data_IF_994201192276
#
_entry.id   IF_994201192276
#
_cell.length_a   1.000
_cell.length_b   1.000
_cell.length_c   1.000
_cell.angle_alpha   90.00
_cell.angle_beta   90.00
_cell.angle_gamma   90.00
#
_symmetry.space_group_name_H-M   'P 1'
#
loop_
_entity.id
_entity.type
_entity.pdbx_description
1 polymer ?
#
# COMPACT_ATOMS: atom_id res chain seq x y z
N UNK A 1 37.84 26.53 3.51
CA UNK A 1 37.84 25.19 3.03
C UNK A 1 37.60 24.97 4.65
N UNK A 2 36.73 24.25 5.24
CA UNK A 2 36.38 24.12 6.48
C UNK A 2 37.40 23.30 7.42
N UNK A 3 37.64 23.66 8.37
CA UNK A 3 38.65 23.29 9.48
C UNK A 3 38.68 21.64 9.83
N UNK A 4 37.49 21.35 9.94
CA UNK A 4 36.83 19.97 10.08
C UNK A 4 37.90 18.96 8.35
N UNK A 5 37.87 19.35 7.87
CA UNK A 5 38.43 18.52 6.92
C UNK A 5 39.92 18.29 7.26
N UNK A 6 40.57 19.33 7.09
CA UNK A 6 41.88 19.73 7.43
C UNK A 6 42.27 18.87 9.22
N UNK A 7 41.79 18.85 9.73
CA UNK A 7 41.86 17.68 10.91
C UNK A 7 41.46 15.90 10.60
N UNK A 8 40.74 15.85 9.47
CA UNK A 8 40.64 14.51 8.93
C UNK A 8 42.02 14.25 7.81
N UNK A 9 42.33 15.16 7.53
CA UNK A 9 43.61 15.03 6.24
C UNK A 9 44.77 14.51 7.07
N UNK A 10 44.52 15.52 7.99
CA UNK A 10 46.31 15.21 8.89
C UNK A 10 46.16 13.85 9.32
N UNK A 11 44.73 13.20 10.38
CA UNK A 11 45.01 12.16 10.92
C UNK A 11 45.06 11.20 10.26
N UNK A 12 44.71 10.82 9.08
CA UNK A 12 44.04 9.81 8.16
C UNK A 12 45.19 9.76 6.64
N UNK A 13 45.53 10.79 6.25
CA UNK A 13 46.43 11.05 5.47
C UNK A 13 47.60 10.92 4.81
N UNK A 14 48.68 9.93 6.00
CA UNK A 14 49.86 8.67 5.86
C UNK A 14 49.11 7.40 5.84
N UNK A 15 47.92 7.16 6.09
CA UNK A 15 47.24 5.98 6.39
C UNK A 15 46.94 5.70 5.00
N UNK A 16 46.79 6.53 3.51
CA UNK A 16 46.69 6.51 2.19
C UNK A 16 47.22 6.03 1.30
N UNK A 17 48.09 5.03 1.52
CA UNK A 17 49.33 4.83 0.36
C UNK A 17 48.29 4.12 -0.87
N UNK A 18 48.30 5.11 -1.82
CA UNK A 18 47.91 4.41 -3.08
C UNK A 18 48.66 3.47 -3.90
N UNK A 19 48.50 2.45 -4.02
CA UNK A 19 49.33 1.73 -4.89
C UNK A 19 49.39 2.10 -6.29
N UNK A 20 50.40 1.55 -7.43
CA UNK A 20 50.47 1.84 -8.35
C UNK A 20 49.55 0.85 -9.08
N UNK A 21 48.71 -0.09 -8.69
CA UNK A 21 47.75 -0.34 -9.29
C UNK A 21 45.92 0.40 -9.35
N UNK A 22 45.97 1.61 -8.50
CA UNK A 22 45.40 1.88 -8.59
C UNK A 22 44.90 3.26 -9.61
N UNK A 23 45.87 3.44 -10.45
CA UNK A 23 46.33 4.50 -11.34
C UNK A 23 45.68 4.17 -12.29
N UNK A 24 45.43 2.78 -12.83
CA UNK A 24 44.93 2.15 -14.41
C UNK A 24 43.60 2.15 -14.45
N UNK A 25 43.40 2.64 -15.22
CA UNK A 25 41.43 1.80 -15.67
C UNK A 25 41.50 0.95 -16.27
N UNK A 26 40.36 -0.30 -15.48
CA UNK A 26 40.50 -1.72 -16.46
C UNK A 26 40.02 -1.14 -17.59
N UNK A 27 40.17 -2.24 -18.63
CA UNK A 27 39.57 -2.18 -20.17
C UNK A 27 38.22 -3.14 -19.70
N UNK A 28 37.17 -3.01 -20.24
CA UNK A 28 36.10 -4.23 -20.82
C UNK A 28 36.55 -4.88 -21.95
N UNK A 29 36.82 -6.28 -21.37
CA UNK A 29 36.93 -7.34 -22.31
C UNK A 29 36.18 -8.52 -21.65
N UNK A 30 35.86 -9.02 -23.28
CA UNK A 30 34.99 -10.25 -23.57
C UNK A 30 36.09 -11.46 -23.71
N UNK A 31 35.90 -12.44 -22.96
CA UNK A 31 35.94 -13.77 -23.89
C UNK A 31 35.83 -14.66 -22.38
N UNK A 32 34.68 -16.00 -22.93
CA UNK A 32 35.82 -17.65 -23.09
C UNK A 32 35.76 -18.23 -21.72
N UNK A 33 34.98 -19.31 -21.39
CA UNK A 33 35.14 -20.45 -20.51
C UNK A 33 36.35 -20.89 -20.31
N UNK A 34 37.38 -21.72 -19.47
CA UNK A 34 37.67 -23.13 -19.41
C UNK A 34 37.20 -23.42 -17.62
N UNK A 35 36.88 -24.47 -17.58
CA UNK A 35 36.15 -25.31 -16.35
C UNK A 35 37.74 -25.58 -15.68
N UNK A 36 37.89 -26.14 -14.26
CA UNK A 36 37.02 -26.38 -13.22
C UNK A 36 37.47 -26.35 -11.90
N UNK A 37 36.80 -26.51 -10.92
CA UNK A 37 37.10 -27.11 -9.27
C UNK A 37 36.13 -26.69 -8.84
N UNK A 38 35.18 -27.83 -8.00
CA UNK A 38 34.03 -27.62 -7.09
C UNK A 38 34.40 -27.00 -6.16
N UNK A 39 33.86 -25.80 -5.57
CA UNK A 39 33.12 -25.92 -4.29
C UNK A 39 31.74 -25.46 -4.36
N UNK A 40 30.47 -25.76 -3.91
CA UNK A 40 29.33 -26.30 -4.18
C UNK A 40 28.96 -25.51 -3.10
N UNK A 41 28.38 -24.18 -3.46
CA UNK A 41 28.09 -23.08 -2.42
C UNK A 41 26.27 -23.20 -3.53
N UNK A 42 25.66 -24.13 -3.31
CA UNK A 42 24.27 -23.66 -3.40
C UNK A 42 23.81 -22.63 -2.93
N UNK A 43 23.91 -21.58 -3.74
CA UNK A 43 23.15 -20.22 -3.19
C UNK A 43 21.80 -20.98 -3.95
N UNK A 44 20.63 -21.50 -3.20
CA UNK A 44 19.18 -21.87 -3.24
C UNK A 44 18.77 -20.63 -3.75
N UNK A 45 18.44 -20.34 -5.07
CA UNK A 45 17.19 -19.52 -5.14
C UNK A 45 16.29 -20.47 -4.13
N UNK A 46 15.99 -18.74 -3.07
CA UNK A 46 14.91 -19.55 -2.90
C UNK A 46 13.95 -18.90 -3.34
N UNK A 47 13.19 -19.95 -4.18
CA UNK A 47 11.37 -19.63 -4.87
C UNK A 47 10.87 -19.26 -3.81
N UNK A 48 10.44 -17.74 -3.08
CA UNK A 48 10.22 -16.96 -2.41
C UNK A 48 8.56 -17.82 -2.85
N UNK A 49 8.33 -18.30 -2.23
CA UNK A 49 6.49 -19.20 -2.38
C UNK A 49 6.12 -18.16 -2.00
N UNK A 50 5.26 -17.47 -3.51
CA UNK A 50 4.56 -16.34 -3.28
C UNK A 50 3.18 -16.66 -2.83
N UNK A 51 3.05 -17.03 -1.92
CA UNK A 51 1.94 -17.71 -1.01
C UNK A 51 2.56 -17.17 0.12
N UNK A 52 1.31 -16.45 0.55
CA UNK A 52 1.03 -15.81 1.99
C UNK A 52 1.18 -17.00 3.14
N UNK A 53 2.22 -16.34 3.96
CA UNK A 53 2.39 -17.59 5.31
C UNK A 53 2.80 -17.41 6.53
N UNK A 54 1.63 -16.98 7.03
CA UNK A 54 1.27 -17.27 8.43
C UNK A 54 0.58 -15.92 9.10
N UNK A 55 -0.27 -15.94 10.22
CA UNK A 55 -1.33 -15.03 10.90
C UNK A 55 -0.87 -13.79 11.10
N UNK A 56 -1.68 -12.78 9.69
CA UNK A 56 -1.92 -11.69 9.62
C UNK A 56 -1.70 -10.95 11.11
N UNK A 57 -1.41 -9.49 10.91
CA UNK A 57 -1.34 -8.75 12.42
C UNK A 57 -2.90 -8.79 13.47
N UNK A 58 -3.50 -8.44 12.39
CA UNK A 58 -5.02 -8.61 13.34
C UNK A 58 -5.61 -9.99 13.40
N UNK A 59 -4.63 -10.96 12.95
CA UNK A 59 -5.18 -12.59 13.70
C UNK A 59 -5.52 -12.35 14.93
N UNK A 60 -6.18 -13.03 15.78
CA UNK A 60 -6.98 -13.39 17.27
C UNK A 60 -6.14 -13.98 17.75
N UNK A 61 -5.14 -15.22 17.03
CA UNK A 61 -4.57 -15.93 17.65
C UNK A 61 -2.77 -15.63 17.51
N UNK A 62 -2.67 -14.30 17.23
CA UNK A 62 -1.60 -13.71 17.78
C UNK A 62 -1.58 -12.20 18.66
N UNK A 63 -3.10 -12.30 18.94
CA UNK A 63 -3.33 -10.68 19.76
C UNK A 63 -3.86 -10.04 18.71
N UNK A 64 -4.26 -10.08 17.79
CA UNK A 64 -4.58 -8.67 16.81
C UNK A 64 -5.83 -8.48 17.02
N UNK A 65 -6.63 -7.67 16.40
CA UNK A 65 -7.91 -7.09 16.51
C UNK A 65 -9.29 -7.83 15.90
N UNK A 66 -8.78 -8.83 15.32
CA UNK A 66 -9.75 -9.26 14.47
C UNK A 66 -10.40 -8.40 12.99
N UNK A 67 -10.08 -7.13 12.83
CA UNK A 67 -10.12 -6.04 12.00
C UNK A 67 -8.93 -5.94 10.93
N UNK A 68 -9.14 -6.58 9.18
CA UNK A 68 -8.39 -6.64 8.41
C UNK A 68 -7.75 -5.02 8.40
N UNK A 69 -6.31 -4.52 8.15
CA UNK A 69 -5.81 -3.46 7.46
C UNK A 69 -4.94 -3.26 6.66
N UNK A 70 -4.54 -2.68 5.55
CA UNK A 70 -3.49 -2.94 4.17
C UNK A 70 -3.03 -1.56 4.47
N UNK A 71 -1.57 -1.42 4.30
CA UNK A 71 -1.22 -0.64 3.66
C UNK A 71 -0.72 -0.44 1.44
N UNK A 72 -1.33 0.15 1.01
CA UNK A 72 -1.05 -0.20 -0.48
C UNK A 72 -0.03 0.73 -0.97
N UNK A 73 0.69 0.23 -1.59
CA UNK A 73 2.20 1.65 -2.06
C UNK A 73 1.73 1.84 -3.05
N UNK A 74 2.63 2.92 -3.67
CA UNK A 74 2.13 3.75 -4.81
C UNK A 74 1.85 3.22 -5.95
N UNK A 75 2.45 1.26 -6.41
CA UNK A 75 1.58 0.92 -7.30
C UNK A 75 0.58 0.31 -7.46
N UNK A 76 -0.22 0.27 -6.25
CA UNK A 76 -1.50 -0.39 -5.44
C UNK A 76 -2.44 0.55 -5.38
N UNK A 77 -1.95 1.66 -5.31
CA UNK A 77 -3.14 2.91 -4.70
C UNK A 77 -4.54 2.38 -4.82
N UNK A 78 -4.61 2.54 -6.14
CA UNK A 78 -5.86 1.89 -6.87
C UNK A 78 -6.31 0.81 -5.91
N UNK A 79 -5.96 -0.18 -5.88
CA UNK A 79 -6.36 -1.18 -5.22
C UNK A 79 -6.97 -1.18 -3.78
N UNK A 80 -6.09 0.23 -2.90
CA UNK A 80 -6.77 0.87 -1.61
C UNK A 80 -7.93 1.79 -1.70
N UNK A 81 -8.39 2.26 -3.01
CA UNK A 81 -9.78 2.79 -2.82
C UNK A 81 -10.87 1.51 -3.51
N UNK A 82 -10.68 0.14 -4.18
CA UNK A 82 -11.47 -0.60 -3.90
C UNK A 82 -11.66 -1.13 -2.82
N UNK A 83 -10.36 -1.89 -2.17
CA UNK A 83 -10.60 -2.51 -0.67
C UNK A 83 -11.28 -1.53 0.47
N UNK A 84 -11.47 -0.03 0.56
CA UNK A 84 -11.74 0.82 0.89
C UNK A 84 -13.02 0.74 0.32
N UNK A 85 -13.95 0.94 -0.85
CA UNK A 85 -15.46 0.49 -1.62
C UNK A 85 -16.04 -0.63 -0.70
N UNK A 86 -15.22 -1.77 -0.09
CA UNK A 86 -15.42 -3.37 0.71
C UNK A 86 -15.49 -3.21 2.13
N UNK A 87 -14.86 -1.99 2.24
CA UNK A 87 -15.49 -1.70 3.83
C UNK A 87 -13.94 -1.79 4.58
N UNK A 88 -13.15 -2.67 3.75
CA UNK A 88 -11.82 -3.00 4.67
C UNK A 88 -10.72 -1.32 4.35
N UNK A 89 -10.11 -1.67 5.51
CA UNK A 89 -9.11 -0.48 6.36
C UNK A 89 -7.66 -0.32 5.04
N UNK A 90 -7.81 0.38 4.29
CA UNK A 90 -6.45 0.27 3.40
C UNK A 90 -6.25 1.89 3.44
N UNK A 91 -4.78 1.85 4.34
CA UNK A 91 -4.12 3.11 3.71
C UNK A 91 -2.99 3.26 2.59
N UNK A 92 -2.69 4.16 1.89
CA UNK A 92 -1.69 4.72 1.52
C UNK A 92 -0.69 5.43 2.17
N UNK A 93 0.64 5.83 1.23
CA UNK A 93 1.97 5.84 2.22
C UNK A 93 1.36 7.50 2.35
N UNK A 94 1.95 8.38 3.76
CA UNK A 94 1.80 9.68 3.83
C UNK A 94 2.75 10.35 2.65
N UNK A 95 4.03 9.94 2.47
CA UNK A 95 4.96 10.70 1.48
C UNK A 95 4.24 10.56 -0.01
N UNK A 96 4.69 11.29 -0.93
CA UNK A 96 4.02 10.91 -2.32
C UNK A 96 5.47 10.02 -3.43
N UNK A 97 6.59 9.86 -2.80
CA UNK A 97 7.39 9.36 -3.03
C UNK A 97 8.16 8.80 -1.73
N UNK A 98 7.42 7.51 -0.58
CA UNK A 98 8.03 6.58 -0.05
C UNK A 98 9.41 6.22 -0.39
N UNK A 99 10.82 5.85 0.73
CA UNK A 99 11.51 5.10 0.61
C UNK A 99 11.31 3.35 0.89
N UNK A 100 11.61 2.49 1.40
CA UNK A 100 11.36 1.11 1.49
C UNK A 100 11.03 1.43 2.76
N UNK A 101 12.11 1.83 3.68
CA UNK A 101 11.93 2.13 5.11
C UNK A 101 10.54 2.80 5.51
N UNK A 102 10.18 3.98 5.09
CA UNK A 102 9.43 4.43 5.37
C UNK A 102 8.14 3.54 5.28
N UNK A 103 7.49 2.98 4.06
CA UNK A 103 6.21 2.27 4.05
C UNK A 103 6.61 0.73 5.28
N UNK A 104 7.55 0.41 5.60
CA UNK A 104 7.74 -0.87 6.51
C UNK A 104 7.57 -0.18 7.68
N UNK A 105 8.54 1.35 7.78
CA UNK A 105 7.62 1.67 9.48
C UNK A 105 6.05 2.08 9.36
N UNK A 106 5.70 2.48 8.65
CA UNK A 106 4.00 3.08 8.60
C UNK A 106 3.47 1.36 8.61
N UNK A 107 3.58 0.61 7.83
CA UNK A 107 3.24 -0.52 8.34
C UNK A 107 3.22 -1.28 9.76
N UNK A 108 4.42 -1.61 9.73
CA UNK A 108 4.75 -1.55 11.57
C UNK A 108 3.79 -1.16 12.81
N UNK A 109 4.33 0.44 12.88
CA UNK A 109 3.28 1.00 13.96
C UNK A 109 1.75 0.96 13.61
N UNK A 110 1.13 0.91 12.16
CA UNK A 110 -0.20 0.96 12.40
C UNK A 110 -0.59 -0.75 12.27
N UNK A 111 0.07 -1.50 12.14
CA UNK A 111 -0.45 -3.17 12.56
C UNK A 111 -0.99 -3.39 11.21
N UNK A 112 -0.14 -2.99 9.72
CA UNK A 112 -0.88 -3.42 8.49
C UNK A 112 -0.21 -4.00 7.75
N UNK A 113 -0.78 -5.17 6.99
CA UNK A 113 -0.21 -6.10 6.04
C UNK A 113 0.70 -4.59 4.70
N UNK A 114 1.36 -4.75 4.69
CA UNK A 114 2.12 -4.07 3.23
C UNK A 114 1.89 -4.90 2.22
N UNK A 115 0.84 -4.30 1.39
CA UNK A 115 0.28 -4.80 -0.60
C UNK A 115 1.32 -3.79 -1.04
N UNK A 116 1.95 -4.48 -2.01
CA UNK A 116 2.92 -4.14 -3.33
C UNK A 116 3.03 -4.64 -4.36
N UNK A 117 3.19 -4.46 -5.57
CA UNK A 117 4.04 -4.89 -6.68
C UNK A 117 5.64 -5.06 -6.86
N UNK A 118 6.35 -4.19 -6.13
CA UNK A 118 7.71 -4.21 -6.24
C UNK A 118 8.36 -5.45 -5.48
N UNK A 119 8.50 -5.90 -6.32
CA UNK A 119 9.89 -7.10 -5.84
C UNK A 119 10.73 -7.21 -5.43
N UNK A 120 11.45 -5.28 -5.36
CA UNK A 120 12.45 -4.95 -4.46
C UNK A 120 12.28 -4.69 -3.12
N UNK A 121 10.49 -4.67 -3.16
CA UNK A 121 10.64 -4.58 -1.32
C UNK A 121 10.08 -5.45 -0.10
N UNK A 122 9.87 -6.52 -1.61
CA UNK A 122 10.61 -7.91 -0.75
C UNK A 122 11.68 -8.61 0.00
N UNK A 123 12.79 -7.60 -0.65
CA UNK A 123 13.66 -8.26 0.26
C UNK A 123 14.18 -7.88 1.38
N UNK A 124 13.10 -6.68 1.87
CA UNK A 124 12.95 -6.54 3.24
C UNK A 124 11.46 -6.90 3.61
N UNK A 125 11.30 -8.51 3.68
CA UNK A 125 10.40 -8.94 3.83
C UNK A 125 11.12 -9.62 5.69
N UNK A 126 11.88 -9.97 5.90
CA UNK A 126 12.90 -10.15 7.07
C UNK A 126 12.63 -9.39 8.27
N UNK A 127 12.34 -7.83 7.70
CA UNK A 127 11.76 -6.62 8.60
C UNK A 127 10.38 -6.81 9.07
N UNK A 128 9.52 -7.14 8.05
CA UNK A 128 8.18 -6.98 8.28
C UNK A 128 7.57 -8.55 9.43
N UNK A 129 8.32 -9.28 9.52
CA UNK A 129 7.66 -10.38 10.08
C UNK A 129 6.35 -11.26 9.40
N UNK A 130 6.48 -11.07 7.85
CA UNK A 130 5.60 -11.88 7.35
C UNK A 130 4.24 -10.45 7.66
N UNK A 131 4.40 -9.17 6.87
CA UNK A 131 3.40 -8.44 6.91
C UNK A 131 3.75 -7.71 5.49
N UNK A 132 4.34 -8.52 4.32
CA UNK A 132 4.54 -8.16 3.00
C UNK A 132 3.44 -9.23 2.24
N UNK A 133 2.87 -8.56 1.20
CA UNK A 133 2.18 -9.69 0.40
C UNK A 133 2.33 -8.79 -1.06
N UNK A 134 3.24 -9.59 -2.46
CA UNK A 134 3.17 -9.22 -3.00
C UNK A 134 1.92 -9.44 -4.16
N UNK A 135 1.24 -8.56 -4.48
CA UNK A 135 -0.09 -8.46 -5.71
C UNK A 135 0.62 -9.32 -7.32
N UNK A 136 -0.10 -10.08 -7.41
CA UNK A 136 0.35 -10.89 -8.18
C UNK A 136 -0.56 -10.26 -9.70
N UNK A 137 -1.64 -9.97 -10.24
CA UNK A 137 -2.80 -9.03 -10.68
C UNK A 137 -2.09 -7.98 -11.25
N UNK A 138 -2.29 -7.52 -12.18
CA UNK A 138 -2.25 -6.22 -13.20
C UNK A 138 -3.95 -5.63 -12.80
N UNK A 139 -5.02 -6.11 -12.73
CA UNK A 139 -6.05 -5.55 -13.32
C UNK A 139 -6.62 -5.14 -11.89
N UNK A 140 -7.41 -3.99 -10.95
CA UNK A 140 -7.68 -3.49 -10.04
C UNK A 140 -8.72 -4.29 -9.00
N UNK A 141 -9.59 -4.90 -10.38
CA UNK A 141 -11.32 -6.29 -9.69
C UNK A 141 -10.27 -7.21 -9.28
N UNK A 142 -9.39 -8.06 -10.33
CA UNK A 142 -8.74 -9.62 -9.72
C UNK A 142 -7.63 -9.12 -8.80
N UNK A 143 -7.31 -8.01 -8.29
CA UNK A 143 -6.24 -7.79 -7.28
C UNK A 143 -6.78 -7.57 -6.22
N UNK A 144 -8.10 -6.96 -6.35
CA UNK A 144 -9.25 -6.77 -4.74
C UNK A 144 -9.22 -8.67 -4.62
N UNK A 145 -9.72 -9.27 -5.59
CA UNK A 145 -10.22 -10.61 -5.19
C UNK A 145 -9.12 -11.67 -4.75
N UNK A 146 -7.77 -11.30 -5.15
CA UNK A 146 -6.60 -12.03 -4.97
C UNK A 146 -6.69 -11.87 -3.40
N UNK A 147 -6.75 -10.27 -3.33
CA UNK A 147 -6.24 -10.06 -1.65
C UNK A 147 -7.37 -10.86 -1.04
N UNK A 148 -8.80 -10.57 -1.43
CA UNK A 148 -10.09 -11.47 -0.65
C UNK A 148 -9.67 -12.82 -0.51
N UNK A 149 -9.10 -13.50 -0.87
CA UNK A 149 -9.00 -14.91 -1.12
C UNK A 149 -7.35 -15.31 -0.21
N UNK A 150 -6.35 -14.54 -0.41
CA UNK A 150 -5.39 -14.63 0.01
C UNK A 150 -5.41 -14.67 1.27
N UNK A 151 -6.27 -13.81 1.91
CA UNK A 151 -6.39 -13.20 3.86
C UNK A 151 -7.88 -13.44 4.18
N UNK A 152 -8.55 -14.59 3.30
CA UNK A 152 -10.10 -14.98 3.38
C UNK A 152 -10.68 -14.01 4.40
N UNK A 153 -11.08 -12.93 3.46
CA UNK A 153 -11.48 -11.75 3.96
C UNK A 153 -13.29 -11.71 3.59
N UNK A 154 -14.05 -11.64 4.95
CA UNK A 154 -15.17 -11.91 5.02
C UNK A 154 -15.50 -10.06 4.27
N UNK A 155 -16.52 -10.17 3.35
CA UNK A 155 -17.47 -9.08 2.58
C UNK A 155 -18.24 -9.39 2.84
N UNK A 156 -19.07 -8.35 3.49
CA UNK A 156 -20.66 -8.11 3.77
C UNK A 156 -20.71 -6.56 3.14
N UNK A 157 -22.11 -7.00 2.65
CA UNK A 157 -22.68 -5.90 1.69
C UNK A 157 -23.09 -4.41 2.61
N UNK A 158 -23.51 -4.73 3.72
CA UNK A 158 -23.73 -3.71 4.99
C UNK A 158 -22.53 -2.50 5.17
N UNK A 159 -21.26 -3.20 4.54
CA UNK A 159 -19.94 -2.66 4.98
C UNK A 159 -19.41 -2.24 3.30
N UNK A 160 -20.44 -2.23 2.29
CA UNK A 160 -20.10 -1.80 1.13
C UNK A 160 -20.31 0.27 1.23
N UNK A 161 -18.90 0.94 1.06
CA UNK A 161 -18.98 2.54 0.53
C UNK A 161 -18.94 3.00 2.37
N UNK A 162 -18.83 1.83 3.36
CA UNK A 162 -18.70 2.31 4.79
C UNK A 162 -17.28 2.96 5.12
N UNK A 163 -16.57 3.36 4.23
CA UNK A 163 -15.05 3.62 4.35
C UNK A 163 -15.02 5.62 2.74
N UNK A 164 -14.75 6.04 3.51
CA UNK A 164 -14.16 7.40 2.54
C UNK A 164 -13.00 6.93 1.72
N UNK A 165 -13.61 6.00 0.46
CA UNK A 165 -12.58 6.13 -0.87
C UNK A 165 -11.51 7.02 -0.74
N UNK A 166 -11.62 8.34 -1.02
CA UNK A 166 -10.68 9.02 -0.49
C UNK A 166 -9.31 9.16 0.23
N UNK A 167 -9.77 9.02 1.49
CA UNK A 167 -8.82 9.09 2.85
C UNK A 167 -8.78 8.17 3.77
N UNK A 168 -9.77 6.74 3.77
CA UNK A 168 -9.92 5.10 4.29
C UNK A 168 -11.03 5.91 5.33
N UNK A 169 -11.06 7.62 5.75
CA UNK A 169 -11.75 7.95 7.43
C UNK A 169 -13.45 7.57 7.46
N UNK A 170 -13.89 7.75 8.47
CA UNK A 170 -15.20 6.97 8.54
C UNK A 170 -16.08 8.25 8.10
N UNK A 171 -17.63 7.73 8.08
CA UNK A 171 -18.41 9.37 8.17
C UNK A 171 -19.35 9.07 9.10
N UNK A 172 -19.72 10.81 9.33
CA UNK A 172 -20.72 11.24 10.21
C UNK A 172 -22.16 9.89 10.56
N UNK A 173 -22.22 10.41 11.83
CA UNK A 173 -23.44 8.69 12.04
C UNK A 173 -24.53 9.26 11.11
N UNK A 174 -25.13 10.24 10.92
CA UNK A 174 -26.29 10.71 10.36
C UNK A 174 -25.95 11.31 8.66
N UNK A 175 -27.03 11.34 8.22
CA UNK A 175 -26.93 11.51 6.73
C UNK A 175 -27.42 13.34 7.12
N UNK A 176 -26.92 14.13 5.92
CA UNK A 176 -26.97 15.54 5.93
C UNK A 176 -28.45 15.44 5.16
N UNK A 177 -29.26 16.79 5.39
CA UNK A 177 -30.25 17.09 4.60
C UNK A 177 -29.37 18.12 3.43
N UNK A 178 -29.89 18.28 2.11
CA UNK A 178 -29.50 18.81 0.84
C UNK A 178 -28.84 20.29 1.64
N UNK A 179 -29.61 20.86 2.40
CA UNK A 179 -29.04 22.19 3.27
C UNK A 179 -27.89 22.10 3.82
N UNK A 180 -27.73 21.69 4.83
CA UNK A 180 -26.31 20.75 5.91
C UNK A 180 -25.32 20.81 4.42
N UNK A 181 -25.52 20.27 3.30
CA UNK A 181 -24.32 19.26 2.64
C UNK A 181 -24.26 20.83 1.89
N UNK A 182 -24.94 21.72 1.12
CA UNK A 182 -24.64 22.91 0.83
C UNK A 182 -23.64 23.89 1.43
N UNK A 183 -24.04 23.95 2.77
CA UNK A 183 -23.04 24.56 3.75
C UNK A 183 -21.63 23.90 4.51
N UNK A 184 -21.64 22.53 4.02
CA UNK A 184 -20.64 21.64 4.16
C UNK A 184 -19.69 21.98 2.89
N UNK A 185 -20.21 21.86 2.06
CA UNK A 185 -19.09 22.07 0.38
C UNK A 185 -18.84 22.81 0.57
N UNK A 186 -19.05 24.19 0.88
CA UNK A 186 -18.55 25.72 0.79
C UNK A 186 -17.21 25.51 0.32
N UNK A 187 -16.76 26.03 -0.29
CA UNK A 187 -15.25 26.27 -0.09
C UNK A 187 -14.45 24.84 -0.34
N UNK A 188 -14.98 23.31 -0.38
CA UNK A 188 -14.75 22.01 -0.49
C UNK A 188 -14.55 21.54 -1.82
N UNK A 189 -16.18 21.28 -2.11
CA UNK A 189 -16.77 20.38 -3.42
C UNK A 189 -17.85 21.32 -3.52
N UNK A 190 -18.11 21.01 -5.21
CA UNK A 190 -19.21 21.28 -5.77
C UNK A 190 -20.05 20.50 -5.85
N UNK A 191 -21.67 20.68 -5.34
CA UNK A 191 -22.69 20.02 -5.73
C UNK A 191 -23.23 20.55 -6.77
N UNK A 192 -23.27 19.20 -7.54
CA UNK A 192 -23.89 19.68 -8.95
C UNK A 192 -25.30 19.65 -9.02
N UNK A 193 -26.15 20.81 -9.84
CA UNK A 193 -27.22 21.46 -9.67
C UNK A 193 -28.14 20.17 -10.15
N UNK A 194 -27.67 19.43 -10.57
CA UNK A 194 -29.04 18.39 -10.95
C UNK A 194 -29.59 17.23 -9.70
N UNK A 195 -28.89 17.78 -8.56
CA UNK A 195 -28.79 17.17 -7.39
C UNK A 195 -30.05 17.82 -6.49
N UNK A 196 -30.35 19.04 -6.36
CA UNK A 196 -31.15 19.87 -5.71
C UNK A 196 -32.36 19.96 -5.62
N UNK A 197 -33.18 19.22 -6.62
CA UNK A 197 -34.63 18.74 -6.68
C UNK A 197 -34.80 17.24 -6.40
N UNK A 198 -33.75 16.75 -6.20
CA UNK A 198 -33.77 15.13 -5.57
C UNK A 198 -33.95 15.08 -3.51
N UNK A 199 -34.52 14.68 -3.23
CA UNK A 199 -34.52 14.08 -1.72
C UNK A 199 -33.63 12.73 -1.58
N UNK A 200 -32.45 13.40 -1.41
CA UNK A 200 -30.97 12.28 -1.33
C UNK A 200 -30.05 12.53 0.22
N UNK A 201 -29.47 11.63 0.43
CA UNK A 201 -28.99 11.58 1.87
C UNK A 201 -27.72 12.25 1.41
N UNK A 202 -26.87 12.51 2.03
CA UNK A 202 -25.40 13.24 1.91
C UNK A 202 -24.65 12.59 3.34
N UNK A 203 -23.80 12.24 2.73
CA UNK A 203 -22.53 11.63 3.81
C UNK A 203 -21.43 12.59 3.71
N UNK A 204 -20.84 12.73 4.70
CA UNK A 204 -19.42 13.39 4.64
C UNK A 204 -18.27 12.99 6.03
N UNK A 205 -17.14 12.81 5.12
CA UNK A 205 -16.22 12.36 5.70
C UNK A 205 -15.92 12.69 7.20
N UNK A 206 -15.57 12.14 8.07
CA UNK A 206 -14.93 13.13 9.03
C UNK A 206 -13.27 13.74 9.28
N UNK A 207 -12.26 12.95 8.23
CA UNK A 207 -11.22 13.00 8.30
C UNK A 207 -10.93 14.17 7.16
N UNK A 208 -11.51 14.10 5.56
CA UNK A 208 -11.39 14.84 4.39
C UNK A 208 -12.10 15.74 4.02
N UNK A 209 -13.38 15.72 4.59
CA UNK A 209 -14.49 16.20 4.44
C UNK A 209 -14.91 16.29 3.21
N UNK A 210 -14.90 15.17 2.30
CA UNK A 210 -15.38 14.81 1.46
C UNK A 210 -17.08 14.19 1.35
N UNK A 211 -17.83 15.40 0.49
CA UNK A 211 -19.20 14.85 0.97
C UNK A 211 -19.71 13.47 -0.40
N UNK A 212 -20.26 12.53 0.00
CA UNK A 212 -21.18 11.41 -0.73
C UNK A 212 -22.35 11.90 -0.75
N UNK A 213 -22.84 11.20 -1.69
CA UNK A 213 -24.62 11.28 -1.80
C UNK A 213 -24.98 9.39 -2.56
N UNK A 214 -25.96 9.72 -1.93
CA UNK A 214 -27.00 8.02 -2.77
C UNK A 214 -27.57 8.49 -4.42
N UNK A 215 -27.02 8.52 -5.29
CA UNK A 215 -27.15 8.80 -6.32
C UNK A 215 -26.43 7.79 -7.53
N UNK A 216 -27.01 7.62 -8.82
CA UNK A 216 -26.60 6.88 -9.75
C UNK A 216 -25.00 6.24 -9.99
N UNK A 217 -24.05 7.08 -9.29
CA UNK A 217 -22.76 6.97 -9.15
C UNK A 217 -22.75 5.43 -7.70
N UNK A 218 -23.49 6.34 -6.91
CA UNK A 218 -23.23 5.22 -5.60
C UNK A 218 -23.81 3.80 -6.23
N UNK A 219 -25.13 3.79 -6.38
CA UNK A 219 -25.79 2.36 -6.87
C UNK A 219 -25.00 1.67 -8.11
N UNK A 220 -24.13 2.43 -8.84
CA UNK A 220 -23.94 0.96 -9.79
C UNK A 220 -22.10 0.98 -9.28
N UNK A 221 -21.98 1.51 -8.02
CA UNK A 221 -20.48 1.34 -7.29
C UNK A 221 -21.07 0.13 -6.67
N UNK A 222 -22.14 0.21 -5.81
CA UNK A 222 -22.28 -0.91 -5.28
C UNK A 222 -22.86 -2.08 -5.93
N UNK A 223 -23.60 -1.89 -6.76
CA UNK A 223 -23.36 -3.40 -7.85
C UNK A 223 -22.28 -4.13 -8.12
N UNK A 224 -21.63 -3.15 -8.96
CA UNK A 224 -20.20 -3.22 -9.19
C UNK A 224 -19.29 -3.88 -8.23
N UNK A 225 -19.49 -3.95 -6.76
CA UNK A 225 -18.71 -4.58 -6.02
C UNK A 225 -19.72 -5.92 -5.72
N UNK A 226 -21.15 -5.59 -5.53
CA UNK A 226 -21.44 -6.72 -5.30
C UNK A 226 -21.28 -8.07 -6.28
N UNK A 227 -21.14 -7.79 -7.52
CA UNK A 227 -20.68 -8.66 -8.91
C UNK A 227 -19.39 -8.91 -8.13
N UNK A 228 -18.56 -8.19 -8.39
CA UNK A 228 -16.72 -8.40 -8.53
C UNK A 228 -16.65 -9.23 -7.13
N UNK A 229 -17.56 -9.32 -5.71
CA UNK A 229 -16.90 -9.52 -4.58
C UNK A 229 -18.33 -10.60 -4.34
N UNK A 230 -18.72 -11.04 -5.83
CA UNK A 230 -20.19 -12.25 -5.38
C UNK A 230 -21.32 -12.25 -4.49
N UNK A 231 -21.32 -11.26 -3.91
CA UNK A 231 -22.18 -11.30 -2.68
C UNK A 231 -23.81 -11.83 -2.56
N UNK A 232 -23.79 -12.22 -3.73
CA UNK A 232 -25.19 -12.90 -4.47
C UNK A 232 -25.29 -14.13 -4.27
N UNK A 233 -24.44 -14.72 -4.35
CA UNK A 233 -24.07 -16.28 -4.09
C UNK A 233 -24.25 -17.15 -2.13
#
# INVERSE_FOLDING_TARGET
>A
MDESLLRIVRKYGDKILLNESDRKPKPFGKKGKKRSSVVTISKEKRETSDEWEGPPPWDLAVGGDGCPKFLCDVMVEGLAKHLRCVGIDAAIPYLKKPEPRDLIGQAQRENRVLLTRDAKLLRHEYLLKNQIYRIKSLLKNEQLIEVIETFQLQICEDQLMSRCTKCNGRFIQKPLTMEEAVEAAKGFQKIPNCLFDKNLEFWQCMDCNQLYWEGTQYHNAVQKFIDVCKLNE
#
